data_IF_054828637639
#
_entry.id   IF_054828637639
#
_cell.length_a   1.000
_cell.length_b   1.000
_cell.length_c   1.000
_cell.angle_alpha   90.00
_cell.angle_beta   90.00
_cell.angle_gamma   90.00
#
_symmetry.space_group_name_H-M   'P 1'
#
loop_
_entity.id
_entity.type
_entity.pdbx_description
1 polymer ?
#
# COMPACT_ATOMS: atom_id res chain seq x y z
N UNK A 1 -16.10 -20.04 -17.09
CA UNK A 1 -16.03 -18.79 -17.00
C UNK A 1 -14.66 -18.29 -16.31
N UNK A 2 -13.06 -18.29 -16.55
CA UNK A 2 -12.25 -18.07 -16.36
C UNK A 2 -12.56 -16.28 -15.93
N UNK A 3 -12.14 -16.12 -14.77
CA UNK A 3 -12.25 -14.82 -13.77
C UNK A 3 -11.23 -14.61 -14.68
N UNK A 4 -11.21 -12.77 -15.38
CA UNK A 4 -10.71 -12.15 -15.68
C UNK A 4 -10.47 -11.25 -14.24
N UNK A 5 -9.31 -10.97 -13.79
CA UNK A 5 -9.09 -10.24 -12.81
C UNK A 5 -9.01 -8.81 -13.38
N UNK A 6 -10.51 -7.77 -13.03
CA UNK A 6 -10.90 -6.94 -13.41
C UNK A 6 -9.84 -5.82 -12.94
N UNK A 7 -8.97 -5.37 -13.71
CA UNK A 7 -7.46 -4.50 -13.20
C UNK A 7 -8.46 -3.08 -13.21
N UNK A 8 -8.81 -3.09 -14.10
CA UNK A 8 -10.17 -1.56 -14.00
C UNK A 8 -10.68 -1.17 -12.40
N UNK A 9 -11.27 -2.17 -12.52
CA UNK A 9 -12.16 -1.38 -10.59
C UNK A 9 -11.15 -1.75 -9.73
N UNK A 10 -10.28 -2.63 -9.69
CA UNK A 10 -8.94 -2.28 -8.59
C UNK A 10 -8.01 -1.35 -8.86
N UNK A 11 -8.05 -0.81 -9.91
CA UNK A 11 -7.40 0.50 -10.10
C UNK A 11 -8.25 1.64 -9.39
N UNK A 12 -9.43 1.58 -10.08
CA UNK A 12 -10.55 2.70 -9.43
C UNK A 12 -10.51 2.56 -7.76
N UNK A 13 -10.62 1.50 -7.38
CA UNK A 13 -10.75 1.38 -6.17
C UNK A 13 -9.18 2.00 -4.97
N UNK A 14 -8.16 1.58 -5.86
CA UNK A 14 -6.64 2.29 -5.49
C UNK A 14 -7.06 4.09 -5.93
N UNK A 15 -7.26 4.69 -6.90
CA UNK A 15 -7.42 5.71 -7.01
C UNK A 15 -8.34 6.36 -5.97
N UNK A 16 -9.67 5.60 -5.58
CA UNK A 16 -10.44 6.35 -4.66
C UNK A 16 -9.76 6.08 -3.06
N UNK A 17 -8.68 5.53 -3.19
CA UNK A 17 -8.52 5.24 -1.79
C UNK A 17 -6.96 6.30 -1.84
N UNK A 18 -6.57 6.69 -2.84
CA UNK A 18 -5.30 7.82 -3.10
C UNK A 18 -6.45 8.82 -2.21
N UNK A 19 -6.99 9.38 -3.39
CA UNK A 19 -8.01 10.45 -3.14
C UNK A 19 -8.44 10.95 -1.38
N UNK A 20 -8.92 9.72 -1.10
CA UNK A 20 -9.34 9.71 0.27
C UNK A 20 -8.32 10.43 1.32
N UNK A 21 -7.16 9.81 1.00
CA UNK A 21 -5.74 9.80 1.95
C UNK A 21 -5.47 11.64 1.81
N UNK A 22 -5.44 11.88 1.00
CA UNK A 22 -5.14 13.38 -0.06
C UNK A 22 -6.40 14.23 0.95
N UNK A 23 -7.29 13.84 0.62
CA UNK A 23 -8.05 14.83 1.42
C UNK A 23 -8.28 14.41 3.23
N UNK A 24 -7.82 13.38 3.72
CA UNK A 24 -7.35 13.60 5.38
C UNK A 24 -6.00 14.19 5.58
N UNK A 25 -5.04 14.22 4.67
CA UNK A 25 -4.00 15.41 5.58
C UNK A 25 -4.03 16.51 4.77
N UNK A 26 -4.93 16.77 4.10
CA UNK A 26 -5.23 18.47 3.98
C UNK A 26 -5.78 18.78 5.03
N UNK A 27 -6.86 18.24 5.45
CA UNK A 27 -7.43 18.33 6.76
C UNK A 27 -6.45 18.37 7.75
N UNK A 28 -5.90 17.13 8.06
CA UNK A 28 -4.93 17.54 9.49
C UNK A 28 -4.11 18.52 9.37
N UNK A 29 -3.65 19.36 8.54
CA UNK A 29 -3.36 20.19 8.92
C UNK A 29 -3.50 21.86 9.52
N UNK A 30 -4.97 21.70 9.48
CA UNK A 30 -6.04 22.97 10.34
C UNK A 30 -6.24 22.16 11.68
N UNK A 31 -6.26 20.84 12.26
CA UNK A 31 -6.68 19.60 13.26
C UNK A 31 -5.82 20.36 14.48
N UNK A 32 -6.08 20.41 15.30
CA UNK A 32 -5.37 20.40 17.14
C UNK A 32 -4.93 19.03 17.32
N UNK A 33 -4.11 19.28 17.61
CA UNK A 33 -3.31 17.92 18.42
C UNK A 33 -4.25 16.69 18.88
N UNK A 34 -5.09 16.88 19.60
CA UNK A 34 -5.89 16.28 19.77
C UNK A 34 -6.66 15.29 18.93
N UNK A 35 -7.24 15.86 17.73
CA UNK A 35 -7.59 15.74 16.35
C UNK A 35 -6.94 14.63 15.75
N UNK A 36 -5.08 15.48 15.60
CA UNK A 36 -4.63 14.25 14.96
C UNK A 36 -4.11 13.18 15.40
N UNK A 37 -4.14 12.88 16.58
CA UNK A 37 -4.32 11.65 17.33
C UNK A 37 -4.94 10.68 17.08
N UNK A 38 -6.50 11.19 17.28
CA UNK A 38 -7.55 10.51 16.37
C UNK A 38 -7.40 10.15 15.89
N UNK A 39 -7.03 11.03 14.05
CA UNK A 39 -7.24 10.64 12.98
C UNK A 39 -5.86 9.60 12.59
N UNK A 40 -4.54 9.70 13.34
CA UNK A 40 -3.79 8.91 13.44
C UNK A 40 -4.30 7.34 13.82
N UNK A 41 -4.69 7.06 15.26
CA UNK A 41 -5.62 6.09 15.46
C UNK A 41 -6.20 5.29 14.55
N UNK A 42 -7.10 5.84 13.81
CA UNK A 42 -8.05 5.42 12.99
C UNK A 42 -7.05 4.90 11.50
N UNK A 43 -5.87 5.78 11.05
CA UNK A 43 -5.27 5.51 10.10
C UNK A 43 -4.18 4.11 10.58
N UNK A 44 -3.79 3.65 11.59
CA UNK A 44 -3.52 2.90 12.09
C UNK A 44 -4.10 1.40 12.00
N UNK A 45 -5.82 1.52 12.64
CA UNK A 45 -6.22 0.77 12.39
C UNK A 45 -7.05 0.19 11.20
N UNK A 46 -7.08 1.17 10.12
CA UNK A 46 -7.23 0.96 8.61
C UNK A 46 -5.77 0.09 7.97
N UNK A 47 -4.77 0.53 8.41
CA UNK A 47 -3.47 -0.54 8.00
C UNK A 47 -3.64 -1.60 8.18
N UNK A 48 -4.12 -1.81 9.87
CA UNK A 48 -4.08 -3.17 10.73
C UNK A 48 -4.63 -3.91 9.72
N UNK A 49 -6.53 -3.90 9.46
CA UNK A 49 -7.81 -4.46 8.99
C UNK A 49 -6.78 -4.75 7.65
N UNK A 50 -6.21 -3.59 6.81
CA UNK A 50 -5.49 -3.71 5.19
C UNK A 50 -4.69 -5.35 5.27
N UNK A 51 -4.00 -5.07 6.25
CA UNK A 51 -2.82 -6.15 6.39
C UNK A 51 -3.37 -7.53 7.09
N UNK A 52 -4.17 -7.75 7.33
CA UNK A 52 -5.00 -9.09 7.67
C UNK A 52 -5.49 -9.25 5.88
N UNK A 53 -6.55 -8.61 5.58
CA UNK A 53 -7.02 -8.76 4.23
C UNK A 53 -6.01 -9.65 3.70
N UNK A 54 -4.45 -8.80 3.00
CA UNK A 54 -3.58 -9.12 2.55
C UNK A 54 -3.35 -10.63 3.03
N UNK A 55 -2.92 -11.11 3.99
CA UNK A 55 -2.48 -12.25 4.35
C UNK A 55 -3.41 -13.33 4.16
N UNK A 56 -4.58 -12.94 4.42
CA UNK A 56 -6.28 -14.02 3.82
C UNK A 56 -6.16 -14.93 2.50
N UNK A 57 -5.34 -13.63 1.95
CA UNK A 57 -5.78 -13.50 0.10
C UNK A 57 -4.63 -14.69 -0.08
N UNK A 58 -3.38 -14.30 0.44
CA UNK A 58 -2.06 -14.83 0.12
C UNK A 58 -2.16 -16.23 0.38
N UNK A 59 -2.22 -16.51 1.29
CA UNK A 59 -2.43 -17.97 1.95
C UNK A 59 -2.98 -18.94 1.07
N UNK A 60 -4.02 -18.65 0.44
CA UNK A 60 -4.52 -19.94 -0.31
C UNK A 60 -4.63 -19.89 -1.91
N UNK A 61 -3.11 -19.97 -2.29
CA UNK A 61 -2.28 -20.33 -3.02
C UNK A 61 -0.43 -19.95 -3.38
N UNK A 62 0.47 -21.43 -3.38
CA UNK A 62 1.34 -20.44 -3.01
C UNK A 62 2.21 -21.27 -4.35
N UNK A 63 2.19 -20.32 -5.43
CA UNK A 63 3.42 -20.15 -6.42
C UNK A 63 4.31 -19.15 -6.08
N UNK A 64 5.23 -19.69 -6.69
CA UNK A 64 6.76 -19.09 -6.23
C UNK A 64 7.00 -17.21 -6.59
N UNK A 65 6.29 -16.83 -6.99
CA UNK A 65 5.55 -15.30 -7.82
C UNK A 65 5.21 -14.34 -6.61
N UNK A 66 3.96 -15.01 -5.91
CA UNK A 66 3.16 -14.80 -4.66
C UNK A 66 4.15 -15.29 -3.53
N UNK A 67 5.28 -15.63 -3.25
CA UNK A 67 6.54 -15.83 -2.16
C UNK A 67 7.08 -14.27 -2.04
N UNK A 68 7.76 -14.08 -3.36
CA UNK A 68 7.97 -12.90 -3.58
C UNK A 68 7.32 -11.62 -2.96
N UNK A 69 5.78 -11.94 -3.48
CA UNK A 69 5.34 -10.60 -3.04
C UNK A 69 4.95 -10.37 -1.48
N UNK A 70 4.59 -11.91 -0.92
CA UNK A 70 4.37 -12.05 0.50
C UNK A 70 5.53 -11.48 1.00
N UNK A 71 6.78 -11.71 1.36
CA UNK A 71 7.99 -11.04 1.39
C UNK A 71 8.02 -9.24 1.28
N UNK A 72 7.86 -8.76 0.20
CA UNK A 72 8.01 -7.79 0.21
C UNK A 72 6.70 -6.93 1.14
N UNK A 73 5.96 -7.29 1.28
CA UNK A 73 4.49 -6.83 2.03
C UNK A 73 4.96 -6.83 3.35
N UNK A 74 5.91 -7.82 4.19
CA UNK A 74 6.02 -8.08 5.50
C UNK A 74 7.20 -7.11 5.68
N UNK A 75 8.04 -7.20 4.74
CA UNK A 75 8.79 -5.87 5.21
C UNK A 75 8.33 -4.02 5.21
N UNK A 76 7.03 -4.46 4.05
CA UNK A 76 6.84 -2.78 3.83
C UNK A 76 6.02 -2.48 6.01
N UNK A 77 5.43 -4.07 5.99
CA UNK A 77 4.89 -3.71 7.46
C UNK A 77 5.26 -4.03 7.95
N UNK A 78 6.50 -4.08 8.59
CA UNK A 78 7.89 -3.97 9.51
C UNK A 78 7.94 -2.38 9.50
N UNK A 79 8.76 -1.71 8.09
CA UNK A 79 8.90 -0.22 8.20
C UNK A 79 7.97 0.22 9.20
N UNK A 80 6.70 0.69 8.75
CA UNK A 80 5.24 0.52 9.23
C UNK A 80 4.90 0.59 10.55
N UNK A 81 5.24 -0.67 11.35
CA UNK A 81 5.17 -0.57 12.68
C UNK A 81 6.91 -0.13 13.10
N UNK A 82 7.31 0.33 12.88
CA UNK A 82 8.83 1.39 13.54
C UNK A 82 8.19 2.96 13.18
N UNK A 83 7.58 3.38 12.37
CA UNK A 83 6.55 5.03 12.26
C UNK A 83 5.57 4.88 13.01
N UNK A 84 4.61 3.88 13.76
CA UNK A 84 3.88 3.68 14.64
C UNK A 84 4.61 3.80 15.87
N UNK A 85 5.84 2.94 16.18
CA UNK A 85 6.65 3.24 17.74
C UNK A 85 6.67 4.62 17.48
N UNK A 86 7.25 5.35 16.37
CA UNK A 86 8.08 6.96 16.73
C UNK A 86 7.38 7.69 16.47
N UNK A 87 5.61 7.41 16.37
CA UNK A 87 4.94 8.78 16.36
C UNK A 87 4.20 8.48 18.04
N UNK A 88 4.03 7.41 18.42
CA UNK A 88 3.91 7.14 20.18
C UNK A 88 5.37 7.67 20.84
N UNK A 89 5.90 7.69 20.60
CA UNK A 89 7.29 7.75 21.24
C UNK A 89 7.79 9.71 21.45
N UNK A 90 7.18 10.23 20.15
CA UNK A 90 7.15 12.01 19.79
C UNK A 90 6.29 12.57 21.10
N UNK A 91 5.22 11.64 21.58
CA UNK A 91 4.35 12.08 22.42
C UNK A 91 4.55 12.32 23.87
N UNK A 92 5.72 11.71 24.17
CA UNK A 92 6.35 11.59 25.41
C UNK A 92 7.65 12.57 25.77
N UNK A 93 8.07 13.62 24.48
CA UNK A 93 9.34 14.32 24.84
C UNK A 93 8.90 15.63 24.95
N UNK A 94 9.80 16.08 25.84
CA UNK A 94 9.56 17.50 26.28
C UNK A 94 10.96 18.50 25.57
N UNK A 95 11.60 18.30 25.42
CA UNK A 95 12.65 18.96 24.56
C UNK A 95 12.24 19.02 23.38
N UNK A 96 12.41 20.85 23.06
CA UNK A 96 11.77 21.06 21.63
C UNK A 96 12.97 21.33 20.59
N UNK A 97 14.45 20.90 20.67
CA UNK A 97 15.16 20.62 19.69
C UNK A 97 14.94 19.29 19.53
N UNK A 98 15.01 18.37 20.39
CA UNK A 98 14.23 16.71 20.26
C UNK A 98 12.99 16.67 19.27
N UNK A 99 12.16 17.44 19.67
CA UNK A 99 10.70 17.57 19.05
C UNK A 99 11.15 17.76 17.46
N UNK A 100 11.54 19.26 17.19
CA UNK A 100 12.08 19.58 16.31
C UNK A 100 12.80 18.62 14.98
N UNK A 101 13.57 17.63 15.48
CA UNK A 101 14.66 16.88 14.88
C UNK A 101 13.69 15.54 14.42
N UNK A 102 12.90 15.20 15.46
CA UNK A 102 12.02 14.24 15.18
C UNK A 102 10.26 14.39 14.42
N UNK A 103 10.31 15.78 14.07
CA UNK A 103 9.30 16.12 13.05
C UNK A 103 10.35 16.26 11.32
N UNK A 104 10.96 16.46 11.61
CA UNK A 104 12.03 16.64 9.96
C UNK A 104 12.21 15.38 9.47
N UNK A 105 12.75 14.13 10.74
CA UNK A 105 12.32 12.48 10.32
C UNK A 105 11.02 12.22 9.84
N UNK A 106 9.74 12.40 10.51
CA UNK A 106 8.89 12.33 10.28
C UNK A 106 8.36 12.50 8.91
N UNK A 107 8.57 13.97 8.87
CA UNK A 107 8.46 14.52 7.05
C UNK A 107 9.21 13.71 6.42
N UNK A 108 10.21 13.37 6.66
CA UNK A 108 11.41 12.50 5.51
C UNK A 108 11.14 10.98 5.12
N UNK A 109 10.32 10.26 6.98
CA UNK A 109 9.78 9.25 6.23
C UNK A 109 8.25 9.00 5.52
N UNK A 110 7.75 9.83 5.91
CA UNK A 110 6.39 10.52 5.15
C UNK A 110 6.50 10.46 3.31
N UNK A 111 7.48 11.37 2.82
CA UNK A 111 7.66 11.80 1.69
C UNK A 111 8.47 9.73 1.14
N UNK A 112 9.19 9.19 1.63
CA UNK A 112 9.85 7.99 1.42
C UNK A 112 8.76 7.08 1.43
N UNK A 113 7.85 6.73 1.96
CA UNK A 113 6.95 6.23 1.91
C UNK A 113 5.67 7.02 0.64
N UNK A 114 5.63 7.86 0.28
CA UNK A 114 5.14 8.47 -0.92
C UNK A 114 6.10 7.57 -2.03
N UNK A 115 6.94 7.78 -1.94
CA UNK A 115 7.76 7.28 -2.92
C UNK A 115 7.63 5.74 -3.48
N UNK A 116 7.55 5.12 -2.11
CA UNK A 116 7.17 4.11 -2.49
C UNK A 116 6.60 3.14 -3.11
N UNK A 117 5.22 3.95 -2.43
CA UNK A 117 3.75 3.88 -3.13
C UNK A 117 3.58 4.01 -4.24
N UNK A 118 4.40 5.01 -5.17
CA UNK A 118 4.72 5.42 -6.72
C UNK A 118 5.00 4.01 -7.39
N UNK A 119 6.33 4.06 -6.89
CA UNK A 119 7.44 2.92 -7.30
C UNK A 119 6.22 1.61 -7.22
N UNK A 120 5.54 1.34 -6.30
CA UNK A 120 4.78 0.05 -6.14
C UNK A 120 3.42 -0.14 -7.07
N UNK A 121 2.77 1.67 -7.22
CA UNK A 121 1.69 1.54 -9.07
C UNK A 121 2.82 1.29 -9.50
N UNK A 122 4.04 1.82 -10.41
CA UNK A 122 4.60 1.61 -11.15
C UNK A 122 4.96 -0.14 -11.86
N UNK A 123 5.24 -0.67 -10.56
CA UNK A 123 5.33 -1.91 -10.83
C UNK A 123 3.72 -2.42 -10.89
N UNK A 124 2.98 -2.40 -10.51
CA UNK A 124 2.07 -3.11 -10.65
C UNK A 124 1.00 -2.80 -12.06
N UNK A 125 1.48 -2.29 -12.40
CA UNK A 125 0.89 -1.51 -14.07
C UNK A 125 2.28 -2.54 -15.02
N UNK A 126 3.02 -2.62 -14.71
CA UNK A 126 3.86 -3.61 -15.29
C UNK A 126 3.33 -5.36 -15.32
N UNK A 127 3.14 -5.70 -14.08
CA UNK A 127 2.60 -6.61 -13.67
C UNK A 127 1.71 -7.14 -14.59
N UNK A 128 0.76 -6.40 -14.88
CA UNK A 128 -0.68 -6.13 -15.67
C UNK A 128 -0.49 -6.39 -16.39
N UNK A 129 0.53 -5.54 -17.49
CA UNK A 129 0.87 -5.65 -18.44
C UNK A 129 1.27 -7.19 -18.97
N UNK A 130 1.76 -7.53 -18.18
CA UNK A 130 2.39 -8.71 -18.66
C UNK A 130 1.29 -10.02 -18.13
N UNK A 131 0.20 -9.59 -17.69
CA UNK A 131 -0.66 -11.13 -17.41
C UNK A 131 -1.20 -10.79 -18.52
N UNK A 132 -1.82 -9.45 -19.16
CA UNK A 132 -2.69 -8.72 -20.33
C UNK A 132 -1.76 -9.43 -21.29
N UNK A 133 -0.63 -9.29 -21.55
CA UNK A 133 0.31 -10.26 -22.75
C UNK A 133 0.12 -11.63 -22.63
N UNK A 134 0.40 -12.04 -21.51
CA UNK A 134 0.49 -13.68 -21.27
C UNK A 134 -1.20 -14.58 -21.59
N UNK A 135 -2.01 -13.73 -21.27
CA UNK A 135 -4.04 -14.19 -21.69
C UNK A 135 -3.55 -13.98 -23.02
N UNK A 136 -3.05 -12.82 -23.92
CA UNK A 136 -3.01 -12.42 -25.52
C UNK A 136 -2.26 -13.67 -26.07
N UNK A 137 -1.49 -14.21 -25.43
CA UNK A 137 -0.52 -14.94 -26.29
C UNK A 137 -1.04 -16.82 -26.06
N UNK A 138 -1.92 -16.89 -24.59
CA UNK A 138 -2.47 -17.90 -24.61
C UNK A 138 -3.92 -18.82 -25.17
N UNK A 139 -4.29 -17.23 -25.59
CA UNK A 139 -5.69 -16.98 -26.42
C UNK A 139 -5.36 -17.36 -28.15
N UNK A 140 -4.57 -16.60 -28.74
CA UNK A 140 -3.69 -17.16 -29.75
C UNK A 140 -3.20 -18.39 -30.30
N UNK A 141 -2.56 -19.20 -29.02
CA UNK A 141 -2.22 -20.90 -29.24
C UNK A 141 -3.20 -21.62 -29.08
N UNK A 142 -4.50 -21.54 -28.70
CA UNK A 142 -5.55 -22.14 -28.14
C UNK A 142 -6.06 -21.81 -30.05
N UNK A 143 -6.83 -20.72 -30.39
CA UNK A 143 -7.06 -20.67 -31.64
C UNK A 143 -6.22 -21.27 -32.90
N UNK A 144 -5.08 -21.81 -32.41
CA UNK A 144 -4.36 -21.57 -33.77
C UNK A 144 -4.37 -23.78 -33.50
N UNK A 145 -4.22 -23.84 -31.92
CA UNK A 145 -4.57 -25.49 -32.13
C UNK A 145 -6.46 -26.11 -32.58
N UNK A 146 -7.00 -25.20 -32.16
CA UNK A 146 -8.48 -25.61 -33.50
C UNK A 146 -8.52 -25.19 -34.23
N UNK A 147 -7.59 -24.85 -35.14
CA UNK A 147 -8.00 -24.78 -36.41
C UNK A 147 -7.28 -25.82 -37.27
N UNK A 148 -6.21 -26.76 -36.18
CA UNK A 148 -5.07 -27.33 -36.80
C UNK A 148 -6.10 -29.14 -36.41
#
# INVERSE_FOLDING_TARGET
>A
MTQHTDFSTRLDDLQQRVATARSAVQAAAAESDAQLKQRIDRAQANLDQSGENARQEASQAADSARAKWAQLKADAAAKMSDVKANIDKRTRQGDAKVAADDADWAEADAAEALDFADWAVENAQLAMLGAIDARAYADKLAKAADNS
#
